data_IF_015650312417
#
_entry.id   IF_015650312417
#
_cell.length_a   1.000
_cell.length_b   1.000
_cell.length_c   1.000
_cell.angle_alpha   90.00
_cell.angle_beta   90.00
_cell.angle_gamma   90.00
#
_symmetry.space_group_name_H-M   'P 1'
#
loop_
_entity.id
_entity.type
_entity.pdbx_description
1 polymer ?
#
# COMPACT_ATOMS: atom_id res chain seq x y z
N UNK A 1 -0.90 -0.60 -32.96
CA UNK A 1 -0.92 -1.78 -33.72
C UNK A 1 -0.54 -2.61 -32.73
N UNK A 2 -1.67 -2.56 -31.32
CA UNK A 2 -1.39 -3.49 -30.55
C UNK A 2 -0.81 -5.28 -30.69
N UNK A 3 0.14 -5.62 -30.33
CA UNK A 3 0.93 -6.70 -30.24
C UNK A 3 0.14 -7.96 -29.51
N UNK A 4 -1.19 -8.59 -30.60
CA UNK A 4 -1.75 -9.76 -29.99
C UNK A 4 -0.75 -10.31 -29.15
N UNK A 5 -0.78 -10.56 -28.32
CA UNK A 5 -0.18 -11.65 -27.51
C UNK A 5 -1.10 -12.97 -27.62
N UNK A 6 -0.01 -14.13 -28.41
CA UNK A 6 -0.57 -15.36 -28.54
C UNK A 6 -0.79 -16.02 -27.19
N UNK A 7 -1.10 -15.60 -26.23
CA UNK A 7 -1.04 -16.75 -25.15
C UNK A 7 -2.36 -16.35 -24.45
N UNK A 8 -3.19 -17.69 -23.56
CA UNK A 8 -4.06 -16.96 -22.85
C UNK A 8 -4.18 -15.91 -21.74
N UNK A 9 -5.25 -15.13 -21.83
CA UNK A 9 -5.07 -13.65 -21.11
C UNK A 9 -4.70 -14.40 -19.80
N UNK A 10 -4.32 -13.24 -19.30
CA UNK A 10 -3.99 -13.42 -17.46
C UNK A 10 -4.91 -13.62 -16.75
N UNK A 11 -5.45 -14.19 -15.59
CA UNK A 11 -6.26 -13.99 -15.17
C UNK A 11 -6.22 -13.11 -13.68
N UNK A 12 -6.29 -12.26 -13.50
CA UNK A 12 -6.37 -11.28 -12.60
C UNK A 12 -7.45 -11.11 -11.62
N UNK A 13 -7.07 -11.28 -10.36
CA UNK A 13 -7.79 -11.20 -9.67
C UNK A 13 -7.59 -9.58 -8.50
N UNK A 14 -8.58 -9.14 -8.37
CA UNK A 14 -8.66 -7.83 -7.61
C UNK A 14 -9.00 -8.87 -5.85
N UNK A 15 -7.34 -8.27 -4.86
CA UNK A 15 -7.65 -8.09 -3.51
C UNK A 15 -7.97 -6.20 -3.05
N UNK A 16 -9.22 -7.05 -2.07
CA UNK A 16 -9.69 -5.72 -1.48
C UNK A 16 -9.42 -5.41 -0.21
N UNK A 17 -8.84 -5.12 0.41
CA UNK A 17 -8.91 -5.08 2.46
C UNK A 17 -9.61 -4.25 2.83
N UNK A 18 -10.54 -4.28 3.91
CA UNK A 18 -11.02 -3.62 4.58
C UNK A 18 -11.50 -3.64 6.22
N UNK A 19 -11.70 -2.33 6.85
CA UNK A 19 -12.30 -2.58 8.32
C UNK A 19 -13.06 -1.47 9.00
N UNK A 20 -13.92 -1.66 8.83
CA UNK A 20 -15.03 -0.72 9.38
C UNK A 20 -15.32 0.26 8.79
N UNK A 21 -15.67 0.46 7.08
CA UNK A 21 -15.53 1.14 6.15
C UNK A 21 -16.60 0.82 5.07
N UNK A 22 -17.61 0.30 5.69
CA UNK A 22 -19.12 -0.25 4.93
C UNK A 22 -19.49 0.37 3.41
N UNK A 23 -19.58 1.63 4.02
CA UNK A 23 -19.83 2.74 1.97
C UNK A 23 -18.77 2.71 1.35
N UNK A 24 -17.28 3.24 1.68
CA UNK A 24 -16.59 3.05 0.75
C UNK A 24 -15.95 1.74 0.09
N UNK A 25 -16.14 0.64 0.92
CA UNK A 25 -16.35 -0.93 0.54
C UNK A 25 -17.82 -0.99 -0.84
N UNK A 26 -18.47 -0.62 -0.98
CA UNK A 26 -19.69 -0.62 -1.43
C UNK A 26 -19.31 0.36 -2.58
N UNK A 27 -18.95 1.72 -2.46
CA UNK A 27 -18.18 2.17 -3.84
C UNK A 27 -17.16 1.50 -4.60
N UNK A 28 -16.12 1.25 -4.10
CA UNK A 28 -15.77 0.52 -4.52
C UNK A 28 -15.45 -0.83 -5.46
N UNK A 29 -16.41 -1.52 -4.41
CA UNK A 29 -16.77 -2.87 -5.04
C UNK A 29 -17.62 -2.68 -6.39
N UNK A 30 -18.66 -1.43 -6.11
CA UNK A 30 -19.57 -0.91 -7.70
C UNK A 30 -18.55 -0.82 -8.72
N UNK A 31 -18.12 -0.06 -8.50
CA UNK A 31 -16.46 0.46 -9.34
C UNK A 31 -16.06 -0.74 -9.90
N UNK A 32 -15.32 -1.81 -9.53
CA UNK A 32 -14.69 -3.08 -9.77
C UNK A 32 -15.91 -3.64 -10.65
N UNK A 33 -17.14 -4.05 -10.14
CA UNK A 33 -18.12 -4.25 -11.33
C UNK A 33 -17.88 -3.30 -12.75
N UNK A 34 -17.73 -2.26 -12.56
CA UNK A 34 -17.48 -1.52 -13.84
C UNK A 34 -16.34 -1.74 -14.84
N UNK A 35 -15.31 -2.36 -14.08
CA UNK A 35 -13.98 -3.00 -14.78
C UNK A 35 -13.81 -4.02 -15.83
N UNK A 36 -13.43 -4.03 -17.03
CA UNK A 36 -13.60 -4.88 -17.66
C UNK A 36 -12.30 -6.26 -17.20
N UNK A 37 -12.03 -7.56 -17.63
CA UNK A 37 -10.71 -8.20 -17.07
C UNK A 37 -10.50 -8.89 -16.77
N UNK A 38 -11.51 -8.42 -14.93
CA UNK A 38 -11.18 -9.41 -13.54
C UNK A 38 -11.75 -10.62 -13.52
N UNK A 39 -11.20 -11.19 -13.16
CA UNK A 39 -11.79 -12.75 -13.03
C UNK A 39 -12.46 -13.08 -11.99
N UNK A 40 -12.23 -12.17 -11.03
CA UNK A 40 -12.77 -12.50 -9.53
C UNK A 40 -12.59 -11.13 -8.69
N UNK A 41 -13.05 -10.70 -7.59
CA UNK A 41 -12.92 -9.67 -7.01
C UNK A 41 -13.08 -10.46 -5.77
N UNK A 42 -12.01 -10.55 -4.84
CA UNK A 42 -11.27 -10.85 -3.23
C UNK A 42 -11.51 -10.06 -2.23
N UNK A 43 -12.47 -9.90 -1.43
CA UNK A 43 -12.79 -8.92 -0.21
C UNK A 43 -11.82 -9.88 1.27
N UNK A 44 -11.06 -8.99 1.93
CA UNK A 44 -10.83 -9.35 3.39
C UNK A 44 -11.24 -8.29 4.18
N UNK A 45 -12.18 -8.79 4.89
CA UNK A 45 -13.12 -8.23 5.86
C UNK A 45 -11.97 -8.69 7.22
N UNK A 46 -11.44 -7.44 7.99
CA UNK A 46 -10.56 -7.48 8.86
C UNK A 46 -11.44 -7.82 10.26
N UNK A 47 -11.97 -8.12 10.42
CA UNK A 47 -13.35 -8.32 11.35
C UNK A 47 -13.83 -7.20 11.56
N UNK A 48 -14.89 -6.51 10.79
CA UNK A 48 -15.72 -5.38 10.85
C UNK A 48 -17.19 -5.57 12.25
N UNK A 49 -17.29 -4.89 12.10
CA UNK A 49 -18.39 -4.80 13.56
C UNK A 49 -19.86 -3.82 12.54
N UNK A 50 -19.70 -3.16 11.15
CA UNK A 50 -20.07 -1.87 10.84
C UNK A 50 -21.40 -2.93 10.04
N UNK A 51 -21.13 -3.97 9.51
CA UNK A 51 -22.63 -5.05 9.08
C UNK A 51 -21.72 -5.35 7.74
N UNK A 52 -19.90 -5.30 7.78
CA UNK A 52 -19.40 -5.41 6.14
C UNK A 52 -19.54 -7.43 6.13
N UNK A 53 -19.73 -7.62 7.03
CA UNK A 53 -19.48 -9.49 6.74
C UNK A 53 -20.94 -9.40 6.37
N UNK A 54 -22.13 -9.62 6.90
CA UNK A 54 -23.29 -9.66 6.60
C UNK A 54 -23.44 -9.40 5.16
N UNK A 55 -23.15 -7.94 4.65
CA UNK A 55 -23.16 -7.23 3.39
C UNK A 55 -22.21 -8.34 2.42
N UNK A 56 -21.22 -9.08 2.68
CA UNK A 56 -20.09 -9.75 1.77
C UNK A 56 -21.09 -10.97 1.45
N UNK A 57 -21.72 -11.65 2.64
CA UNK A 57 -22.49 -12.56 2.50
C UNK A 57 -23.75 -12.82 1.63
N UNK A 58 -24.41 -11.94 1.56
CA UNK A 58 -25.57 -11.95 0.71
C UNK A 58 -25.26 -11.00 -0.88
N UNK A 59 -24.01 -11.54 -1.51
CA UNK A 59 -23.30 -10.29 -2.76
C UNK A 59 -22.69 -11.56 -2.89
N UNK A 60 -22.66 -12.64 -3.93
CA UNK A 60 -22.10 -13.68 -4.76
C UNK A 60 -21.24 -12.91 -6.07
N UNK A 61 -21.70 -11.86 -6.59
CA UNK A 61 -21.08 -10.97 -7.44
C UNK A 61 -21.27 -9.65 -7.41
N UNK A 62 -20.20 -8.58 -8.15
CA UNK A 62 -20.47 -7.29 -8.36
C UNK A 62 -20.22 -6.84 -10.26
N UNK A 63 -21.70 -6.87 -10.15
CA UNK A 63 -22.39 -6.88 -11.71
C UNK A 63 -22.00 -8.25 -12.54
N UNK A 64 -21.71 -8.80 -13.40
CA UNK A 64 -21.10 -10.06 -13.60
C UNK A 64 -19.87 -10.50 -13.56
N UNK A 65 -18.84 -9.94 -12.28
CA UNK A 65 -17.82 -10.56 -11.90
C UNK A 65 -18.07 -11.09 -10.65
N UNK A 66 -17.78 -12.62 -10.42
CA UNK A 66 -17.59 -12.90 -9.30
C UNK A 66 -16.93 -12.16 -7.94
N UNK A 67 -17.82 -12.27 -6.69
CA UNK A 67 -17.51 -11.11 -5.64
C UNK A 67 -17.31 -13.03 -4.21
N UNK A 68 -16.58 -12.53 -4.01
CA UNK A 68 -15.56 -13.26 -2.68
C UNK A 68 -15.54 -12.60 -1.23
N UNK A 69 -16.38 -12.95 -0.33
CA UNK A 69 -16.15 -12.27 1.05
C UNK A 69 -15.16 -13.15 2.06
N UNK A 70 -14.17 -13.10 2.67
CA UNK A 70 -13.89 -13.25 4.00
C UNK A 70 -13.48 -12.37 4.96
N UNK A 71 -14.56 -13.00 5.88
CA UNK A 71 -14.50 -12.07 7.58
C UNK A 71 -13.04 -12.78 8.05
N UNK A 72 -12.47 -12.14 9.15
CA UNK A 72 -11.36 -12.77 9.93
C UNK A 72 -11.89 -12.69 11.29
N UNK A 73 -11.64 -13.72 12.11
CA UNK A 73 -12.07 -13.70 13.61
C UNK A 73 -11.40 -12.60 14.15
N UNK A 74 -10.05 -12.02 13.97
CA UNK A 74 -9.71 -10.73 14.77
C UNK A 74 -9.37 -10.07 13.69
N UNK A 75 -8.77 -8.29 13.59
CA UNK A 75 -8.40 -7.62 13.15
C UNK A 75 -6.78 -7.86 13.07
N UNK A 76 -6.08 -8.07 12.11
CA UNK A 76 -4.96 -8.67 12.13
C UNK A 76 -4.23 -7.14 11.11
N UNK A 77 -4.57 -5.88 11.01
CA UNK A 77 -4.08 -4.77 10.66
C UNK A 77 -4.29 -5.00 8.81
N UNK A 78 -3.73 -4.39 8.32
CA UNK A 78 -3.81 -3.85 6.66
C UNK A 78 -2.50 -5.10 6.22
N UNK A 79 -1.41 -4.88 6.69
CA UNK A 79 -0.66 -5.98 6.61
C UNK A 79 -1.25 -7.41 7.00
N UNK A 80 -1.62 -7.68 7.75
CA UNK A 80 -2.13 -9.35 7.81
C UNK A 80 -3.47 -9.36 6.81
N UNK A 81 -4.65 -8.51 6.32
CA UNK A 81 -5.72 -8.36 5.43
C UNK A 81 -4.88 -8.43 3.73
N UNK A 82 -3.52 -7.81 3.27
CA UNK A 82 -3.07 -8.14 2.67
C UNK A 82 -2.01 -9.27 2.48
N UNK A 83 -2.18 -10.06 3.41
CA UNK A 83 -1.50 -11.31 3.46
C UNK A 83 -2.55 -12.52 3.07
N UNK A 84 -2.96 -12.81 3.80
CA UNK A 84 -4.59 -13.16 3.97
C UNK A 84 -5.06 -13.16 2.35
N UNK A 85 -5.54 -11.68 1.69
CA UNK A 85 -5.94 -11.48 0.48
C UNK A 85 -5.24 -12.38 -0.74
N UNK A 86 -3.39 -11.80 -0.31
CA UNK A 86 -2.58 -12.24 -1.67
C UNK A 86 -2.58 -13.67 -1.75
N UNK A 87 -2.67 -14.25 -0.55
CA UNK A 87 -2.53 -15.79 -0.26
C UNK A 87 -3.49 -16.63 -1.47
N UNK A 88 -4.67 -15.79 -0.40
CA UNK A 88 -6.31 -16.14 -1.06
C UNK A 88 -5.99 -16.21 -2.65
N UNK A 89 -5.83 -15.06 -3.39
CA UNK A 89 -5.62 -14.97 -4.63
C UNK A 89 -4.61 -15.87 -5.51
N UNK A 90 -3.37 -15.90 -4.48
CA UNK A 90 -2.89 -16.99 -5.07
C UNK A 90 -3.50 -18.77 -5.47
N UNK A 91 -4.28 -19.14 -4.37
CA UNK A 91 -4.95 -20.33 -3.97
C UNK A 91 -5.89 -20.44 -4.91
N UNK A 92 -6.36 -19.19 -5.66
CA UNK A 92 -7.49 -19.30 -7.55
C UNK A 92 -6.96 -19.24 -8.01
N UNK A 93 -5.63 -19.37 -7.94
CA UNK A 93 -4.90 -19.78 -9.41
C UNK A 93 -4.48 -18.10 -9.96
N UNK A 94 -4.47 -16.90 -9.75
CA UNK A 94 -4.24 -15.60 -10.08
C UNK A 94 -3.00 -15.86 -10.48
N UNK A 95 -2.81 -15.14 -12.19
CA UNK A 95 -1.54 -14.82 -12.88
C UNK A 95 -1.26 -13.52 -12.44
N UNK A 96 -1.70 -12.31 -12.14
CA UNK A 96 -2.04 -10.96 -11.47
C UNK A 96 -3.03 -10.50 -10.24
N UNK A 97 -2.42 -10.29 -9.48
CA UNK A 97 -3.02 -9.81 -8.36
C UNK A 97 -3.26 -8.15 -8.27
N UNK A 98 -4.24 -7.78 -8.13
CA UNK A 98 -4.49 -6.37 -8.39
C UNK A 98 -5.00 -6.07 -6.73
N UNK A 99 -4.13 -5.51 -6.36
CA UNK A 99 -3.91 -5.13 -4.50
C UNK A 99 -4.12 -3.84 -4.37
N UNK A 100 -5.55 -3.45 -3.40
CA UNK A 100 -5.86 -2.19 -3.16
C UNK A 100 -6.88 -2.07 -1.87
N UNK A 101 -6.66 -1.16 -0.95
CA UNK A 101 -7.38 -0.37 0.39
C UNK A 101 -9.02 -0.37 -0.67
N UNK A 102 -9.85 -0.33 0.89
CA UNK A 102 -11.39 0.18 0.35
C UNK A 102 -11.37 1.47 0.27
N UNK A 103 -10.81 2.21 0.05
CA UNK A 103 -10.67 4.22 0.16
C UNK A 103 -10.05 4.60 -1.23
N UNK A 104 -9.57 3.78 -1.85
CA UNK A 104 -8.84 3.90 -3.47
C UNK A 104 -9.96 3.69 -4.70
N UNK A 105 -10.35 4.36 -5.34
CA UNK A 105 -11.56 4.37 -6.16
C UNK A 105 -10.67 4.32 -7.58
N UNK A 106 -10.67 3.68 -8.22
CA UNK A 106 -9.76 3.19 -9.43
C UNK A 106 -10.62 4.03 -10.98
N UNK A 107 -10.18 4.79 -12.04
CA UNK A 107 -10.85 4.85 -13.18
C UNK A 107 -11.10 4.04 -13.83
N UNK A 108 -11.87 3.55 -14.83
CA UNK A 108 -12.97 2.50 -15.24
C UNK A 108 -11.62 2.34 -16.06
N UNK A 109 -10.91 2.50 -16.76
CA UNK A 109 -9.86 2.54 -17.76
C UNK A 109 -8.67 2.22 -16.87
N UNK A 110 -8.46 2.47 -15.52
CA UNK A 110 -6.86 1.92 -14.88
C UNK A 110 -6.61 0.47 -15.34
N UNK A 111 -7.12 -0.35 -14.82
CA UNK A 111 -6.95 -1.56 -15.21
C UNK A 111 -6.37 -1.77 -16.56
N UNK A 112 -7.00 -1.27 -17.68
CA UNK A 112 -6.43 -1.61 -19.00
C UNK A 112 -5.11 -0.71 -19.17
N UNK A 113 -5.12 0.31 -18.52
CA UNK A 113 -3.66 0.91 -18.81
C UNK A 113 -2.46 0.24 -18.16
N UNK A 114 -2.78 -0.27 -17.14
CA UNK A 114 -1.68 -1.01 -16.08
C UNK A 114 -1.19 -2.42 -16.78
N UNK A 115 -1.96 -3.26 -17.94
CA UNK A 115 -2.02 -4.38 -18.89
C UNK A 115 -1.43 -3.86 -19.82
N UNK A 116 -1.15 -2.53 -20.07
CA UNK A 116 0.35 -2.52 -21.25
C UNK A 116 1.45 -2.89 -20.77
N UNK A 117 1.39 -2.72 -19.89
CA UNK A 117 3.16 -3.10 -19.05
C UNK A 117 3.18 -4.39 -18.61
N UNK A 118 2.46 -5.01 -18.35
CA UNK A 118 2.39 -6.83 -18.29
C UNK A 118 3.54 -7.35 -18.68
N UNK A 119 4.42 -7.26 -19.56
CA UNK A 119 5.23 -8.16 -19.99
C UNK A 119 6.52 -7.66 -19.22
N UNK A 120 6.98 -6.44 -19.18
CA UNK A 120 7.49 -4.85 -18.74
C UNK A 120 8.14 -4.49 -17.16
N UNK A 121 6.86 -5.37 -16.77
CA UNK A 121 6.71 -5.11 -14.85
C UNK A 121 6.60 -6.32 -14.02
N UNK A 122 7.02 -6.16 -12.93
CA UNK A 122 6.79 -7.51 -12.25
C UNK A 122 5.70 -6.69 -10.85
N UNK A 123 6.27 -5.52 -10.97
CA UNK A 123 5.60 -4.79 -9.58
C UNK A 123 4.95 -3.39 -9.86
N UNK A 124 4.13 -3.15 -10.18
CA UNK A 124 3.60 -1.62 -10.64
C UNK A 124 1.75 -1.25 -10.24
N UNK A 125 1.90 0.38 -10.43
CA UNK A 125 0.59 0.84 -10.11
C UNK A 125 0.35 1.81 -10.73
N UNK A 126 -0.83 2.55 -10.45
CA UNK A 126 -1.05 3.98 -11.03
C UNK A 126 -0.72 4.65 -10.37
N UNK A 127 -0.76 6.42 -10.50
CA UNK A 127 -0.91 7.53 -10.02
C UNK A 127 -2.54 7.15 -8.96
N UNK A 128 -1.66 7.87 -8.13
CA UNK A 128 -2.81 7.99 -6.56
C UNK A 128 -3.14 9.47 -6.91
N UNK A 129 -3.83 10.04 -7.10
CA UNK A 129 -4.73 11.43 -7.17
C UNK A 129 -5.58 12.04 -6.27
N UNK A 130 -5.41 13.07 -5.46
CA UNK A 130 -6.03 13.39 -4.47
C UNK A 130 -8.23 13.39 -5.15
N UNK A 131 -8.94 13.06 -4.70
CA UNK A 131 -10.81 12.72 -5.41
C UNK A 131 -10.82 14.48 -5.29
N UNK A 132 -10.33 15.56 -4.22
CA UNK A 132 -11.20 16.79 -4.38
C UNK A 132 -10.10 17.67 -5.55
N UNK A 133 -8.66 17.28 -5.78
CA UNK A 133 -7.97 17.94 -6.27
C UNK A 133 -7.03 17.25 -7.26
N UNK A 134 -7.55 16.42 -8.42
CA UNK A 134 -7.05 15.50 -9.31
C UNK A 134 -5.41 15.82 -9.86
N UNK A 135 -4.87 17.20 -9.47
CA UNK A 135 -4.06 17.51 -9.75
C UNK A 135 -3.01 17.67 -9.03
N UNK A 136 -3.18 17.31 -7.90
CA UNK A 136 -2.49 16.84 -6.52
C UNK A 136 -2.29 15.28 -6.57
N UNK A 137 -0.84 14.83 -5.69
CA UNK A 137 -1.06 13.85 -5.83
C UNK A 137 -1.42 13.53 -3.82
N UNK A 138 -2.01 12.19 -3.35
CA UNK A 138 -2.17 12.00 -2.16
C UNK A 138 -1.27 11.66 -1.56
N UNK A 139 -0.16 10.79 -2.50
CA UNK A 139 1.33 10.58 -1.61
C UNK A 139 2.23 11.06 -2.69
N UNK A 140 3.27 11.91 -2.24
CA UNK A 140 4.39 12.36 -2.65
C UNK A 140 5.26 11.81 -3.42
N UNK A 141 5.92 11.49 -4.65
CA UNK A 141 5.92 10.88 -5.08
C UNK A 141 8.12 11.07 -5.02
N UNK A 142 9.05 10.74 -4.69
CA UNK A 142 10.29 11.51 -4.75
C UNK A 142 11.01 10.40 -6.39
N UNK A 143 11.18 10.93 -7.15
CA UNK A 143 11.59 10.61 -7.76
C UNK A 143 13.01 10.07 -8.19
N UNK A 144 13.37 8.70 -8.88
CA UNK A 144 14.53 7.92 -8.81
C UNK A 144 15.67 8.71 -9.03
N UNK A 145 16.93 8.31 -8.92
CA UNK A 145 18.08 8.82 -9.14
C UNK A 145 18.32 10.28 -8.56
N UNK A 146 17.19 11.10 -7.14
CA UNK A 146 17.61 12.25 -6.91
C UNK A 146 16.79 12.33 -5.23
N UNK A 147 16.70 13.78 -4.97
CA UNK A 147 16.08 13.86 -3.68
C UNK A 147 14.73 15.05 -3.74
N UNK A 148 14.00 14.52 -5.40
CA UNK A 148 13.60 15.80 -5.39
C UNK A 148 12.15 15.29 -5.39
N UNK A 149 11.17 15.70 -4.17
CA UNK A 149 9.84 15.02 -4.38
C UNK A 149 8.97 15.66 -5.02
N UNK A 150 7.74 15.47 -6.16
CA UNK A 150 6.73 15.83 -6.56
C UNK A 150 5.75 16.08 -5.96
N UNK A 151 4.93 16.41 -5.98
CA UNK A 151 3.26 16.59 -5.21
C UNK A 151 2.16 16.95 -6.60
N UNK A 152 2.96 17.24 -7.16
CA UNK A 152 1.53 17.34 -8.72
C UNK A 152 1.57 16.59 -9.28
N UNK A 153 0.52 16.17 -10.24
CA UNK A 153 0.36 14.94 -11.20
C UNK A 153 1.52 15.40 -12.69
N UNK A 154 0.52 16.75 -12.81
CA UNK A 154 1.89 17.76 -14.28
C UNK A 154 3.28 17.21 -14.05
N UNK A 155 4.21 17.36 -12.96
CA UNK A 155 5.41 16.76 -12.80
C UNK A 155 5.54 15.77 -12.57
N UNK A 156 4.83 14.62 -12.29
CA UNK A 156 5.29 12.99 -12.78
C UNK A 156 5.07 12.94 -14.24
N UNK A 157 4.28 13.16 -14.86
CA UNK A 157 3.88 13.78 -16.01
C UNK A 157 4.81 13.56 -16.66
N UNK A 158 5.61 15.10 -16.53
CA UNK A 158 6.90 15.36 -17.05
C UNK A 158 8.15 15.01 -17.30
N UNK A 159 8.29 14.26 -15.89
CA UNK A 159 9.30 13.24 -15.40
C UNK A 159 9.32 11.56 -16.23
N UNK A 160 8.41 11.50 -16.10
CA UNK A 160 7.69 9.95 -17.05
C UNK A 160 8.43 10.18 -18.27
N UNK A 161 9.17 8.59 -18.58
CA UNK A 161 9.82 8.44 -19.90
C UNK A 161 8.59 7.03 -20.01
N UNK A 162 8.19 7.03 -21.76
CA UNK A 162 7.42 5.92 -21.98
C UNK A 162 6.14 5.37 -21.00
N UNK A 163 5.83 6.53 -20.75
CA UNK A 163 4.56 7.21 -19.85
C UNK A 163 4.53 6.06 -18.90
N UNK A 164 5.62 5.98 -17.50
CA UNK A 164 5.87 5.88 -16.54
C UNK A 164 7.14 5.88 -15.35
N UNK A 165 6.97 5.97 -14.51
CA UNK A 165 8.51 6.10 -13.67
C UNK A 165 9.04 4.86 -13.42
N UNK A 166 9.77 4.59 -13.34
CA UNK A 166 10.78 3.15 -13.21
C UNK A 166 11.32 3.46 -11.77
N UNK A 167 11.04 1.97 -10.91
CA UNK A 167 11.82 2.43 -9.71
C UNK A 167 10.99 2.85 -8.63
N UNK A 168 9.80 3.03 -8.45
CA UNK A 168 9.01 3.92 -7.19
C UNK A 168 7.26 3.26 -7.86
N UNK A 169 6.90 2.61 -6.83
CA UNK A 169 5.51 2.57 -7.20
C UNK A 169 4.62 2.87 -5.61
N UNK A 170 3.25 3.87 -5.41
CA UNK A 170 2.82 3.38 -3.95
C UNK A 170 2.01 2.27 -3.59
N UNK A 171 2.90 1.00 -2.77
CA UNK A 171 1.81 -0.12 -2.61
C UNK A 171 0.30 -0.03 -2.15
N UNK A 172 0.07 -1.05 -2.44
CA UNK A 172 -1.31 -1.51 -1.64
C UNK A 172 -2.72 -0.41 -2.33
N UNK A 173 -2.40 0.56 -3.50
CA UNK A 173 -3.41 1.50 -3.90
C UNK A 173 -3.49 1.35 -5.06
N UNK A 174 -4.11 -0.17 -5.63
CA UNK A 174 -4.10 -0.43 -7.18
C UNK A 174 -2.72 -0.68 -7.98
N UNK A 175 -2.20 -1.40 -7.40
CA UNK A 175 -0.76 -2.15 -7.49
C UNK A 175 -0.93 -3.50 -8.13
N UNK A 176 -0.63 -3.97 -9.42
CA UNK A 176 -0.67 -5.00 -9.79
C UNK A 176 1.02 -5.64 -9.51
N UNK A 177 0.91 -6.94 -8.89
CA UNK A 177 1.84 -7.82 -8.74
C UNK A 177 1.63 -9.36 -9.72
N UNK A 178 2.59 -9.73 -10.04
CA UNK A 178 2.91 -10.55 -10.54
C UNK A 178 2.81 -11.65 -9.87
N UNK A 179 2.33 -13.11 -9.71
CA UNK A 179 2.24 -14.27 -9.40
C UNK A 179 3.69 -15.17 -9.12
N UNK A 180 4.78 -14.94 -10.00
CA UNK A 180 6.29 -15.14 -10.46
C UNK A 180 6.68 -14.31 -9.11
N UNK A 181 6.35 -12.80 -9.13
CA UNK A 181 6.95 -12.06 -8.07
C UNK A 181 6.43 -12.58 -6.41
N UNK A 182 5.58 -13.07 -6.42
CA UNK A 182 4.74 -13.35 -5.21
C UNK A 182 5.39 -15.00 -5.16
N UNK A 183 5.40 -15.76 -5.92
CA UNK A 183 6.19 -17.24 -5.35
C UNK A 183 8.53 -17.09 -4.97
N UNK A 184 8.66 -16.00 -5.57
CA UNK A 184 9.71 -15.35 -5.17
C UNK A 184 10.29 -14.52 -4.06
N UNK A 185 9.62 -13.89 -3.43
CA UNK A 185 9.54 -12.98 -3.00
C UNK A 185 8.48 -13.47 -1.28
N UNK A 186 7.33 -13.60 -1.56
CA UNK A 186 6.53 -14.77 -0.11
C UNK A 186 5.33 -13.34 -0.18
N UNK A 187 4.67 -13.83 0.68
CA UNK A 187 3.08 -12.91 0.95
C UNK A 187 4.08 -11.51 2.02
N UNK A 188 2.86 -10.49 2.22
CA UNK A 188 3.43 -9.04 2.83
C UNK A 188 3.67 -9.82 4.35
N UNK A 189 4.17 -9.41 5.42
CA UNK A 189 4.82 -9.42 6.41
C UNK A 189 3.85 -9.02 7.19
N UNK A 190 2.65 -9.85 7.59
CA UNK A 190 1.47 -10.06 8.60
C UNK A 190 1.74 -9.48 10.18
N UNK A 191 2.95 -9.51 10.64
CA UNK A 191 3.66 -8.84 11.84
C UNK A 191 3.63 -7.51 12.19
N UNK A 192 3.78 -6.67 10.99
CA UNK A 192 3.76 -5.57 11.53
C UNK A 192 2.55 -5.01 11.68
N UNK A 193 1.31 -5.41 10.87
CA UNK A 193 0.30 -4.79 11.34
C UNK A 193 -0.67 -3.98 10.63
N UNK A 194 0.27 -2.79 10.64
CA UNK A 194 -0.09 -1.12 10.07
C UNK A 194 0.95 -0.20 9.42
N UNK A 195 1.13 0.51 8.72
CA UNK A 195 2.30 1.38 8.06
C UNK A 195 3.62 0.60 8.09
N UNK A 196 4.17 0.94 6.71
CA UNK A 196 5.40 -0.15 6.90
C UNK A 196 5.31 -1.07 6.19
N UNK A 197 4.46 -1.63 6.21
CA UNK A 197 4.08 -3.11 5.28
C UNK A 197 3.98 -3.06 4.22
N UNK A 198 3.13 -2.11 3.96
CA UNK A 198 3.32 -1.69 2.39
C UNK A 198 4.96 -1.12 1.97
N UNK A 199 5.82 -0.43 2.13
CA UNK A 199 6.91 -0.40 1.81
C UNK A 199 7.79 -1.10 2.33
N UNK A 200 7.57 -2.11 2.99
CA UNK A 200 8.65 -3.13 3.33
C UNK A 200 8.36 -4.64 2.33
N UNK A 201 7.02 -4.66 1.38
CA UNK A 201 6.95 -5.40 0.27
C UNK A 201 7.33 -4.72 -0.66
N UNK A 202 7.17 -3.43 -0.69
CA UNK A 202 8.12 -2.81 -2.18
C UNK A 202 9.78 -3.24 -1.87
N UNK A 203 10.54 -2.96 -0.32
CA UNK A 203 11.62 -2.91 -0.56
C UNK A 203 12.32 -4.46 -0.92
N UNK A 204 11.74 -5.38 -0.60
CA UNK A 204 11.85 -6.76 -1.09
C UNK A 204 11.61 -7.00 -2.27
N UNK A 205 10.61 -6.38 -3.17
CA UNK A 205 10.46 -6.60 -4.90
C UNK A 205 11.65 -6.17 -4.90
N UNK A 206 12.33 -5.01 -4.64
CA UNK A 206 13.18 -3.94 -5.17
C UNK A 206 14.42 -4.60 -5.04
N UNK A 207 14.54 -5.52 -3.57
CA UNK A 207 16.18 -6.53 -3.49
C UNK A 207 15.74 -8.04 -3.90
N UNK A 208 14.93 -7.90 -4.33
CA UNK A 208 14.57 -9.47 -5.34
C UNK A 208 14.84 -8.70 -6.93
N UNK A 209 15.43 -7.77 -7.09
CA UNK A 209 15.51 -7.42 -8.36
C UNK A 209 13.99 -7.48 -9.42
N UNK A 210 12.85 -7.12 -8.86
CA UNK A 210 11.71 -6.71 -9.30
C UNK A 210 11.63 -5.57 -10.01
N UNK A 211 10.87 -5.57 -10.96
CA UNK A 211 11.03 -4.43 -12.36
C UNK A 211 10.05 -3.24 -11.76
N UNK A 212 9.86 -2.75 -11.28
CA UNK A 212 8.90 -1.70 -10.30
C UNK A 212 9.27 -0.56 -11.03
N UNK A 213 7.45 -0.56 -11.42
CA UNK A 213 7.02 1.35 -11.82
C UNK A 213 5.69 1.98 -11.27
N UNK A 214 5.54 3.33 -11.73
CA UNK A 214 4.04 4.08 -11.85
C UNK A 214 3.86 3.97 -12.79
N UNK A 215 2.70 3.77 -13.39
CA UNK A 215 1.95 3.90 -14.83
C UNK A 215 1.50 5.41 -14.73
N UNK A 216 2.02 6.49 -15.27
CA UNK A 216 1.10 7.76 -14.84
C UNK A 216 0.36 8.34 -16.20
N UNK A 217 -0.41 7.09 -16.77
CA UNK A 217 -1.15 7.32 -17.53
C UNK A 217 -2.84 6.43 -16.91
N UNK A 218 -2.19 5.36 -15.68
CA UNK A 218 -3.45 4.94 -14.96
C UNK A 218 -3.58 5.90 -13.31
N UNK A 219 -4.61 5.81 -13.03
CA UNK A 219 -5.11 6.88 -12.06
C UNK A 219 -6.19 6.20 -10.97
N UNK A 220 -5.58 6.05 -9.43
CA UNK A 220 -6.73 5.66 -8.45
C UNK A 220 -6.88 6.99 -8.03
N UNK A 221 -7.68 7.55 -7.64
CA UNK A 221 -8.83 8.63 -6.67
C UNK A 221 -8.59 7.96 -5.47
N UNK A 222 -8.19 8.50 -4.52
CA UNK A 222 -8.29 8.78 -2.81
C UNK A 222 -8.85 9.75 -2.05
N UNK A 223 -9.18 9.72 -1.05
CA UNK A 223 -9.29 10.80 -0.13
C UNK A 223 -8.24 11.34 0.23
N UNK A 224 -8.16 12.96 0.91
CA UNK A 224 -7.16 13.55 0.94
C UNK A 224 -6.21 12.85 2.20
N UNK A 225 -5.14 12.25 2.27
CA UNK A 225 -4.59 12.21 3.86
C UNK A 225 -4.10 13.23 4.50
N UNK A 226 -4.54 14.47 3.69
CA UNK A 226 -3.66 15.50 4.86
C UNK A 226 -2.18 15.74 4.56
N UNK A 227 -1.35 16.39 5.17
CA UNK A 227 -0.40 16.80 4.84
C UNK A 227 0.72 15.63 6.06
N UNK A 228 1.16 14.65 5.09
CA UNK A 228 2.04 13.33 5.02
C UNK A 228 3.36 14.42 5.47
N UNK A 229 3.61 14.36 6.76
CA UNK A 229 4.98 14.45 7.63
C UNK A 229 5.17 16.14 8.00
N UNK A 230 5.69 16.42 9.19
CA UNK A 230 5.78 17.28 9.77
C UNK A 230 6.98 18.09 9.51
N UNK A 231 7.46 19.27 9.20
CA UNK A 231 8.81 19.92 9.06
C UNK A 231 9.74 20.14 10.08
N UNK A 232 10.56 19.75 10.09
CA UNK A 232 11.61 19.39 11.10
C UNK A 232 13.18 20.28 10.38
N UNK A 233 13.83 20.84 11.52
CA UNK A 233 15.55 20.81 11.27
C UNK A 233 15.13 22.11 10.48
N UNK A 234 14.77 23.36 10.47
CA UNK A 234 14.64 24.63 9.55
C UNK A 234 14.12 23.95 8.40
N UNK A 235 13.17 22.86 8.33
CA UNK A 235 12.28 22.47 6.78
C UNK A 235 13.15 21.98 5.73
N UNK A 236 14.10 21.48 6.19
CA UNK A 236 15.13 20.67 5.85
C UNK A 236 14.71 19.30 5.39
N UNK A 237 13.77 18.92 5.94
CA UNK A 237 13.39 17.09 5.84
C UNK A 237 11.68 16.98 7.11
N UNK A 238 11.27 16.25 6.97
CA UNK A 238 10.15 16.12 7.24
C UNK A 238 9.71 14.85 8.40
N UNK A 239 9.26 14.58 9.46
CA UNK A 239 8.60 13.44 9.89
C UNK A 239 7.40 13.24 10.76
N UNK A 240 7.31 11.86 9.90
CA UNK A 240 6.00 11.33 10.30
C UNK A 240 5.49 11.35 11.24
N UNK A 241 4.41 11.68 12.08
CA UNK A 241 3.92 11.50 13.47
C UNK A 241 2.68 11.14 13.08
N UNK A 242 2.02 10.22 14.19
CA UNK A 242 0.44 10.26 14.00
C UNK A 242 0.09 10.37 15.81
N UNK A 243 -1.60 10.81 15.56
CA UNK A 243 -1.76 11.22 17.04
C UNK A 243 -2.19 10.16 17.62
N UNK A 244 -2.89 8.60 16.41
CA UNK A 244 -3.12 7.61 17.19
C UNK A 244 -1.74 6.67 17.74
N UNK A 245 -1.76 6.09 18.78
CA UNK A 245 -0.31 5.32 19.73
C UNK A 245 -0.21 4.32 18.42
N UNK A 246 -1.41 3.43 18.40
CA UNK A 246 -1.15 2.26 17.64
C UNK A 246 -0.64 2.76 16.13
N UNK A 247 -0.81 3.38 15.71
CA UNK A 247 -0.34 4.04 14.44
C UNK A 247 0.97 4.20 14.57
N UNK A 248 1.21 5.11 15.64
CA UNK A 248 3.01 6.11 16.37
C UNK A 248 3.79 4.78 16.27
N UNK A 249 3.55 3.79 17.37
CA UNK A 249 4.26 2.58 17.77
C UNK A 249 4.14 1.35 16.49
N UNK A 250 3.59 1.24 15.53
CA UNK A 250 3.57 0.15 14.51
C UNK A 250 4.59 1.30 13.35
N UNK A 251 4.10 2.15 13.36
CA UNK A 251 5.29 3.21 12.08
C UNK A 251 6.87 3.33 12.72
N UNK A 252 6.99 3.81 14.25
CA UNK A 252 8.40 3.88 14.85
C UNK A 252 8.93 2.38 14.42
N UNK A 253 8.61 1.27 15.03
CA UNK A 253 9.10 0.05 14.80
C UNK A 253 9.27 -0.78 13.80
N UNK A 254 8.11 -0.23 12.50
CA UNK A 254 8.09 -0.88 11.44
C UNK A 254 9.36 -0.29 10.47
N UNK A 255 9.81 1.26 10.47
CA UNK A 255 10.31 1.76 9.97
C UNK A 255 11.47 1.93 10.67
N UNK A 256 12.09 1.33 11.88
CA UNK A 256 13.46 1.08 12.22
C UNK A 256 13.71 -0.05 11.58
N UNK A 257 12.95 -1.29 11.25
CA UNK A 257 12.95 -2.53 10.78
C UNK A 257 13.22 -2.02 9.63
N UNK A 258 12.62 -1.61 8.54
CA UNK A 258 12.91 -1.81 7.14
C UNK A 258 14.16 -0.90 6.78
N UNK A 259 14.46 0.08 7.24
CA UNK A 259 15.59 0.88 7.36
C UNK A 259 16.97 0.11 7.59
N UNK A 260 17.05 -0.87 9.32
CA UNK A 260 17.60 -1.34 9.28
C UNK A 260 17.96 -2.63 7.97
N UNK A 261 16.93 -3.26 7.69
CA UNK A 261 17.14 -4.34 7.01
C UNK A 261 17.55 -4.12 5.38
N UNK A 262 17.04 -3.16 4.68
CA UNK A 262 17.04 -2.92 3.74
C UNK A 262 17.93 -1.59 2.81
N UNK A 263 18.49 -0.46 3.89
CA UNK A 263 19.06 0.35 3.85
C UNK A 263 20.40 0.53 4.72
N UNK A 264 20.62 -0.38 5.81
CA UNK A 264 21.80 -0.88 6.42
C UNK A 264 21.69 0.06 7.64
N UNK A 265 22.09 -0.45 8.94
CA UNK A 265 22.62 0.51 10.50
C UNK A 265 22.59 1.82 10.11
N UNK A 266 23.25 2.68 9.41
CA UNK A 266 23.52 3.49 9.27
C UNK A 266 21.87 4.46 9.11
N UNK A 267 21.47 4.18 8.43
CA UNK A 267 19.99 4.51 7.84
C UNK A 267 19.07 3.83 8.95
N UNK A 268 19.29 3.27 10.12
CA UNK A 268 18.44 3.14 10.91
C UNK A 268 18.83 3.68 12.17
N UNK A 269 20.08 3.84 12.78
CA UNK A 269 20.65 5.23 13.46
C UNK A 269 20.47 6.24 13.01
N UNK A 270 20.11 7.19 11.85
CA UNK A 270 19.84 7.90 11.83
C UNK A 270 18.20 8.57 11.50
N UNK A 271 17.57 7.35 11.35
CA UNK A 271 16.30 7.71 12.06
C UNK A 271 15.74 7.64 13.80
N UNK A 272 16.62 6.84 14.39
CA UNK A 272 16.62 7.44 15.58
C UNK A 272 17.33 8.56 16.35
N UNK A 273 18.01 9.01 15.96
CA UNK A 273 18.56 10.73 16.03
C UNK A 273 17.85 11.59 15.21
N UNK A 274 16.61 11.60 14.13
CA UNK A 274 15.47 11.86 14.05
C UNK A 274 14.66 12.20 14.74
N UNK A 275 14.26 11.08 14.97
CA UNK A 275 13.10 10.94 16.01
C UNK A 275 13.44 11.51 17.72
N UNK A 276 14.39 11.56 18.17
CA UNK A 276 15.07 11.67 19.52
C UNK A 276 15.04 13.67 19.07
N UNK A 277 15.35 13.92 18.16
CA UNK A 277 15.11 15.30 17.73
C UNK A 277 14.05 15.88 17.62
N UNK A 278 13.42 14.74 17.13
CA UNK A 278 11.89 15.75 16.29
C UNK A 278 10.64 15.61 18.02
N UNK A 279 11.29 14.97 19.19
CA UNK A 279 10.33 15.02 20.05
C UNK A 279 11.14 15.89 21.20
N UNK A 280 11.98 16.32 21.02
CA UNK A 280 13.15 17.25 21.80
C UNK A 280 12.74 18.64 21.41
N UNK A 281 12.60 18.78 19.82
CA UNK A 281 13.27 20.36 19.58
C UNK A 281 12.07 20.77 18.34
N UNK A 282 11.27 20.09 17.95
CA UNK A 282 10.49 20.23 16.72
C UNK A 282 8.84 20.65 17.55
N UNK A 283 8.40 19.25 18.19
CA UNK A 283 7.15 18.41 19.26
C UNK A 283 7.91 18.41 20.15
N UNK A 284 8.21 19.08 21.21
CA UNK A 284 8.89 18.29 22.82
C UNK A 284 7.72 17.63 23.27
N UNK A 285 7.51 15.82 23.42
CA UNK A 285 6.33 15.48 23.94
C UNK A 285 7.55 13.96 24.71
N UNK A 286 7.71 13.75 25.78
CA UNK A 286 8.92 12.60 26.70
C UNK A 286 7.69 11.56 26.87
N UNK A 287 6.43 10.99 26.61
CA UNK A 287 5.21 10.20 26.51
C UNK A 287 5.19 9.71 24.95
N UNK A 288 5.52 10.55 23.85
CA UNK A 288 6.36 10.05 22.27
C UNK A 288 7.66 9.69 22.15
N UNK A 289 8.49 10.40 23.00
CA UNK A 289 9.82 9.71 22.39
C UNK A 289 9.73 7.94 23.58
N UNK A 290 9.53 8.01 24.40
CA UNK A 290 9.36 7.11 25.03
C UNK A 290 8.77 5.42 24.34
N UNK A 291 7.55 5.89 23.85
CA UNK A 291 6.79 5.18 22.99
C UNK A 291 7.42 4.87 21.56
N UNK A 292 8.20 5.70 20.93
CA UNK A 292 9.00 5.12 19.25
C UNK A 292 10.41 4.49 20.52
N UNK A 293 10.82 4.81 21.44
CA UNK A 293 11.99 4.08 21.94
C UNK A 293 11.81 2.58 22.70
N UNK A 294 10.42 2.59 23.02
CA UNK A 294 9.86 1.49 23.31
C UNK A 294 9.98 0.35 22.07
N UNK A 295 9.02 0.89 20.86
CA UNK A 295 8.40 0.49 19.59
C UNK A 295 10.14 -0.11 18.72
N UNK A 296 10.86 0.96 18.42
CA UNK A 296 12.12 0.74 17.84
C UNK A 296 13.09 -0.80 18.79
N UNK A 297 13.11 -0.74 20.15
CA UNK A 297 13.79 -1.39 21.04
C UNK A 297 12.49 -2.62 20.18
N UNK A 298 11.82 -3.37 20.41
CA UNK A 298 10.48 -4.33 20.65
C UNK A 298 10.97 -4.73 18.57
N UNK A 299 11.48 -3.57 17.67
CA UNK A 299 11.58 -4.38 16.68
C UNK A 299 13.02 -4.43 16.05
N UNK A 300 13.79 -4.21 17.06
CA UNK A 300 15.17 -4.83 17.01
C UNK A 300 15.18 -6.17 17.35
N UNK A 301 14.32 -6.36 18.78
CA UNK A 301 14.68 -7.22 19.54
C UNK A 301 13.36 -8.82 18.61
N UNK A 302 12.89 -8.45 17.74
CA UNK A 302 12.08 -9.22 16.84
C UNK A 302 10.60 -9.05 17.24
N UNK A 303 10.34 -8.59 18.27
CA UNK A 303 9.09 -8.32 19.25
C UNK A 303 7.77 -7.74 18.15
N UNK A 304 7.27 -7.94 17.63
CA UNK A 304 6.02 -7.70 16.68
C UNK A 304 4.65 -7.74 17.56
N UNK A 305 4.73 -8.04 18.39
CA UNK A 305 3.12 -8.00 19.48
C UNK A 305 2.81 -6.90 20.10
N UNK A 306 4.07 -6.13 20.54
CA UNK A 306 3.99 -4.62 21.22
C UNK A 306 2.59 -3.51 21.08
N UNK A 307 2.55 -3.95 19.71
CA UNK A 307 0.96 -2.94 19.61
C UNK A 307 -0.54 -3.58 19.90
N UNK A 308 -0.31 -4.78 19.86
CA UNK A 308 -1.98 -5.74 20.67
C UNK A 308 -2.12 -4.48 21.83
N UNK A 309 -1.25 -4.19 22.38
CA UNK A 309 -1.78 -3.09 23.62
C UNK A 309 -2.57 -2.04 23.69
N UNK A 310 -2.87 -1.38 22.08
CA UNK A 310 -3.53 -0.38 21.71
C UNK A 310 -4.93 -0.79 21.01
N UNK A 311 -4.82 -2.63 21.17
CA UNK A 311 -6.08 -3.03 20.32
C UNK A 311 -7.70 -2.67 21.40
N UNK A 312 -7.08 -2.43 22.45
CA UNK A 312 -8.73 -2.46 23.52
C UNK A 312 -9.26 -1.14 23.21
#
# INVERSE_FOLDING_TARGET
VYAVTTGPLPRIVAVVVTFNRLPLLEKLVARLGEIEGLAEVLVVDNASSDGTGEWLADRPTTGEIPLSGRTLSTNRGGAGGFHDGLAWAIDREADLVWLMDDDGLPDVDCLDRLLLETDNLDFWGPLVVDEADPDRLVFPIRLPGGTRVVHAVGDVRRAASHDRIDGIVIPFNGVLVTKELVDRIGLPREEFFIWGDDHEYRLRAEEAGARVATVVTATVRHPSVGNLGTPMMFGRTTYNDSPSDLKHYCMARNNLVNLRDYRGPLHALAFVVKTAWFYTFTRPSLSRLRLSVGAMRAGIAGDFDGHRRFLS
#
